data_IF_905325229054
#
_entry.id   IF_905325229054
#
_cell.length_a   1.000
_cell.length_b   1.000
_cell.length_c   1.000
_cell.angle_alpha   90.00
_cell.angle_beta   90.00
_cell.angle_gamma   90.00
#
_symmetry.space_group_name_H-M   'P 1'
#
loop_
_entity.id
_entity.type
_entity.pdbx_description
1 polymer ?
#
# COMPACT_ATOMS: atom_id res chain seq x y z
N UNK A 1 -4.09 22.49 16.30
CA UNK A 1 -3.35 20.98 16.13
C UNK A 1 -3.45 20.88 14.81
N UNK A 2 -2.30 20.58 14.14
CA UNK A 2 -2.27 20.16 12.72
C UNK A 2 -3.69 18.69 12.64
N UNK A 3 -3.99 19.08 11.70
CA UNK A 3 -4.95 18.03 10.93
C UNK A 3 -5.10 17.41 9.91
N UNK A 4 -5.46 16.21 9.52
CA UNK A 4 -4.89 15.21 8.18
C UNK A 4 -5.70 16.15 6.43
N UNK A 5 -6.39 16.96 7.01
CA UNK A 5 -7.37 18.03 6.43
C UNK A 5 -6.34 18.81 5.67
N UNK A 6 -5.06 19.34 6.93
CA UNK A 6 -4.25 19.85 6.37
C UNK A 6 -3.16 19.43 5.13
N UNK A 7 -3.07 18.29 4.93
CA UNK A 7 -3.00 17.94 3.07
C UNK A 7 -3.59 18.36 2.03
N UNK A 8 -4.83 18.53 2.32
CA UNK A 8 -5.90 19.27 0.94
C UNK A 8 -5.43 20.88 1.19
N UNK A 9 -4.63 21.61 1.38
CA UNK A 9 -4.03 22.92 1.11
C UNK A 9 -2.93 22.23 0.11
N UNK A 10 -2.75 21.25 -0.50
CA UNK A 10 -1.94 20.97 -1.61
C UNK A 10 -2.67 20.99 -2.93
N UNK A 11 -2.52 21.59 -3.86
CA UNK A 11 -3.69 21.33 -5.14
C UNK A 11 -3.60 19.82 -5.80
N UNK A 12 -3.19 19.16 -5.40
CA UNK A 12 -2.76 17.03 -6.17
C UNK A 12 -3.30 16.69 -5.18
N UNK A 13 -3.98 16.72 -3.48
CA UNK A 13 -4.44 16.17 -2.62
C UNK A 13 -6.05 16.44 -2.45
N UNK A 14 -6.44 15.10 -2.21
CA UNK A 14 -7.81 15.05 -2.41
C UNK A 14 -7.88 14.33 -0.78
N UNK A 15 -8.47 15.43 -0.04
CA UNK A 15 -9.04 14.62 1.78
C UNK A 15 -10.26 13.98 1.70
N UNK A 16 -10.74 12.69 2.02
CA UNK A 16 -12.34 12.59 2.01
C UNK A 16 -12.28 12.00 3.45
N UNK A 17 -13.18 12.28 4.32
CA UNK A 17 -13.49 11.49 5.36
C UNK A 17 -14.97 10.34 5.44
N UNK A 18 -14.68 9.21 5.64
CA UNK A 18 -15.81 7.97 5.27
C UNK A 18 -15.81 8.25 7.17
N UNK A 19 -16.95 6.75 6.97
CA UNK A 19 -17.07 5.93 8.54
C UNK A 19 -16.01 5.39 8.94
N UNK A 20 -15.30 4.76 8.08
CA UNK A 20 -14.05 3.53 8.01
C UNK A 20 -12.86 4.49 8.40
N UNK A 21 -12.61 5.29 7.59
CA UNK A 21 -11.05 5.95 7.41
C UNK A 21 -11.11 7.05 6.49
N UNK A 22 -9.81 7.87 6.71
CA UNK A 22 -9.76 9.12 6.18
C UNK A 22 -9.02 8.43 5.14
N UNK A 23 -9.45 9.16 3.99
CA UNK A 23 -8.54 9.01 2.55
C UNK A 23 -8.28 10.23 1.68
N UNK A 24 -7.09 9.93 1.45
CA UNK A 24 -5.55 10.46 0.77
C UNK A 24 -6.13 10.35 -0.71
N UNK A 25 -6.34 11.18 -2.02
CA UNK A 25 -6.31 10.94 -3.19
C UNK A 25 -5.15 11.99 -3.76
N UNK A 26 -4.56 11.28 -4.22
CA UNK A 26 -3.73 12.00 -5.33
C UNK A 26 -3.44 11.02 -6.63
N UNK A 27 -2.27 11.74 -7.32
CA UNK A 27 -2.33 11.61 -8.74
C UNK A 27 -0.75 10.51 -9.10
N UNK A 28 0.42 10.99 -8.37
CA UNK A 28 1.90 10.12 -8.30
C UNK A 28 1.65 9.14 -7.57
N UNK A 29 2.49 8.49 -7.20
CA UNK A 29 2.34 7.09 -6.60
C UNK A 29 3.22 7.60 -4.79
N UNK A 30 4.87 8.45 -5.68
CA UNK A 30 5.55 8.96 -4.43
C UNK A 30 5.13 10.22 -3.70
N UNK A 31 3.79 10.49 -3.87
CA UNK A 31 3.19 11.58 -3.18
C UNK A 31 2.68 10.88 -1.98
N UNK A 32 2.39 9.67 -1.78
CA UNK A 32 2.64 8.91 -0.38
C UNK A 32 3.32 9.32 0.83
N UNK A 33 5.43 9.75 0.17
CA UNK A 33 6.36 10.05 0.81
C UNK A 33 6.17 11.28 1.56
N UNK A 34 5.66 12.11 1.17
CA UNK A 34 4.33 13.52 1.80
C UNK A 34 3.39 12.85 2.73
N UNK A 35 2.51 12.15 2.50
CA UNK A 35 1.73 12.03 3.64
C UNK A 35 2.63 11.23 4.68
N UNK A 36 3.34 10.37 4.53
CA UNK A 36 4.48 9.97 5.53
C UNK A 36 4.99 10.89 6.65
N UNK A 37 6.05 11.79 5.89
CA UNK A 37 6.53 13.02 6.24
C UNK A 37 5.38 13.71 7.15
N UNK A 38 4.36 13.95 6.97
CA UNK A 38 3.42 15.07 7.29
C UNK A 38 3.25 14.16 8.80
N UNK A 39 2.24 13.05 8.66
CA UNK A 39 2.39 12.12 9.83
C UNK A 39 3.53 12.22 10.73
N UNK A 40 4.34 12.54 10.50
CA UNK A 40 5.92 12.34 11.14
C UNK A 40 6.13 13.24 12.10
N UNK A 41 6.12 14.74 10.91
CA UNK A 41 6.29 15.86 11.24
C UNK A 41 5.28 15.98 12.65
N UNK A 42 3.70 16.20 12.58
CA UNK A 42 2.97 16.66 13.42
C UNK A 42 2.65 15.53 14.66
N UNK A 43 3.12 14.42 14.22
CA UNK A 43 3.07 12.99 15.14
C UNK A 43 1.87 12.41 15.19
N UNK A 44 1.22 12.64 14.65
CA UNK A 44 0.14 11.76 14.03
C UNK A 44 0.13 10.06 14.14
N UNK A 45 1.24 9.82 13.68
CA UNK A 45 1.86 8.36 14.26
C UNK A 45 3.18 8.12 14.28
N UNK A 46 3.57 6.79 15.10
CA UNK A 46 4.77 6.03 14.97
C UNK A 46 5.50 5.68 14.13
N UNK A 47 6.76 6.24 13.54
CA UNK A 47 7.36 6.01 12.55
C UNK A 47 8.58 4.70 13.06
N UNK A 48 8.86 4.06 12.31
CA UNK A 48 8.73 3.68 10.61
C UNK A 48 7.05 2.73 10.75
N UNK A 49 6.45 3.31 9.89
CA UNK A 49 4.83 2.49 9.79
C UNK A 49 5.05 1.53 8.41
N UNK A 50 4.35 0.21 9.03
CA UNK A 50 3.74 -0.93 7.94
C UNK A 50 3.12 -0.08 7.03
N UNK A 51 3.32 -0.98 5.82
CA UNK A 51 2.38 -0.61 4.55
C UNK A 51 1.87 -1.91 3.99
N UNK A 52 0.69 -1.65 3.67
CA UNK A 52 -0.31 -2.38 3.04
C UNK A 52 -0.38 -1.92 1.58
N UNK A 53 0.28 -2.70 0.44
CA UNK A 53 0.10 -1.73 -0.70
C UNK A 53 -0.52 -2.82 -1.68
N UNK A 54 -1.35 -1.87 -2.43
CA UNK A 54 -2.44 -2.65 -3.05
C UNK A 54 -1.82 -1.81 -4.91
N UNK A 55 -0.84 -2.39 -5.54
CA UNK A 55 0.08 -2.43 -6.84
C UNK A 55 0.32 -3.19 -7.40
N UNK A 56 0.06 -3.09 -8.91
CA UNK A 56 0.58 -4.02 -9.82
C UNK A 56 2.34 -4.10 -9.81
N UNK A 57 2.96 -2.95 -9.05
CA UNK A 57 4.32 -2.63 -9.46
C UNK A 57 4.68 -3.38 -7.65
N UNK A 58 6.36 -3.26 -7.79
CA UNK A 58 6.80 -3.05 -5.96
C UNK A 58 7.32 -1.84 -5.69
N UNK A 59 7.53 -1.21 -6.90
CA UNK A 59 8.27 0.43 -6.28
C UNK A 59 9.51 -0.05 -5.24
N UNK A 60 10.24 -0.92 -5.89
CA UNK A 60 11.07 -1.48 -4.99
C UNK A 60 12.80 -1.26 -5.42
N UNK A 61 13.16 -0.66 -6.74
CA UNK A 61 14.33 -0.10 -7.12
C UNK A 61 15.05 0.46 -6.77
N UNK A 62 16.16 0.52 -6.92
CA UNK A 62 17.22 1.23 -5.88
C UNK A 62 17.05 3.19 -6.22
N UNK A 63 17.12 3.76 -5.24
CA UNK A 63 17.30 5.42 -5.51
C UNK A 63 18.54 5.50 -6.20
N UNK A 64 18.55 6.49 -6.84
CA UNK A 64 19.85 7.28 -7.26
C UNK A 64 20.47 7.71 -6.11
N UNK A 65 21.87 7.30 -6.77
CA UNK A 65 23.03 7.91 -5.83
C UNK A 65 22.93 9.10 -5.32
N UNK A 66 22.51 10.41 -6.23
CA UNK A 66 21.98 11.48 -5.74
C UNK A 66 20.90 11.57 -4.75
N UNK A 67 19.86 10.86 -5.21
CA UNK A 67 18.84 10.81 -4.22
C UNK A 67 19.39 10.11 -2.74
N UNK A 68 20.27 8.86 -2.47
CA UNK A 68 20.50 8.47 -1.53
C UNK A 68 21.46 9.65 -0.31
N UNK A 69 22.35 10.15 -1.15
CA UNK A 69 22.72 11.40 -0.55
C UNK A 69 21.93 12.29 0.38
N UNK A 70 21.46 12.97 -0.45
CA UNK A 70 19.93 13.46 0.08
C UNK A 70 19.02 12.79 0.96
N UNK A 71 18.62 11.76 1.26
CA UNK A 71 18.02 11.05 2.59
C UNK A 71 19.53 11.03 4.03
N UNK A 72 20.36 11.17 3.33
CA UNK A 72 21.39 11.02 3.95
C UNK A 72 21.27 11.97 5.10
N UNK A 73 21.56 13.37 4.39
CA UNK A 73 21.37 14.55 4.68
C UNK A 73 20.22 14.92 5.26
N UNK A 74 18.92 14.36 4.86
CA UNK A 74 17.75 14.40 5.82
C UNK A 74 17.79 13.66 7.25
N UNK A 75 18.25 12.36 7.21
CA UNK A 75 18.22 11.71 8.73
C UNK A 75 19.20 12.48 9.40
N UNK A 76 20.51 13.38 8.94
CA UNK A 76 21.25 14.19 9.80
C UNK A 76 20.35 15.08 10.45
N UNK A 77 19.87 15.82 9.55
CA UNK A 77 18.69 16.84 9.91
C UNK A 77 17.46 17.09 9.36
N UNK A 78 16.58 17.11 9.77
CA UNK A 78 15.18 17.02 9.48
C UNK A 78 15.18 17.98 8.50
N UNK A 79 14.12 18.00 6.84
CA UNK A 79 14.04 18.57 6.50
C UNK A 79 12.84 19.66 6.65
N UNK A 80 13.03 21.11 5.82
CA UNK A 80 11.71 21.64 6.18
C UNK A 80 10.20 20.54 5.43
N UNK A 81 9.11 20.84 5.16
CA UNK A 81 7.97 20.51 4.49
C UNK A 81 8.19 20.49 3.30
N UNK A 82 8.49 21.97 2.51
CA UNK A 82 9.36 22.19 1.41
C UNK A 82 9.87 21.71 0.89
N UNK A 83 11.17 21.08 1.51
CA UNK A 83 12.73 20.80 1.03
C UNK A 83 12.35 19.16 0.76
N UNK A 84 11.34 18.30 1.80
CA UNK A 84 10.72 16.94 1.35
C UNK A 84 9.91 16.99 0.44
N UNK A 85 8.96 18.15 0.31
CA UNK A 85 8.11 17.80 -1.18
C UNK A 85 9.18 18.17 -2.47
N UNK A 86 9.99 19.25 -2.66
CA UNK A 86 10.95 19.37 -3.70
C UNK A 86 11.67 17.95 -4.03
N UNK A 87 12.40 17.01 -3.15
CA UNK A 87 12.83 16.16 -3.01
C UNK A 87 12.22 14.84 -3.94
N UNK A 88 10.43 14.94 -3.08
CA UNK A 88 9.86 13.32 -3.80
C UNK A 88 9.55 13.79 -5.20
N UNK A 89 9.77 15.01 -5.65
CA UNK A 89 9.28 15.08 -7.02
C UNK A 89 10.42 15.23 -8.15
N UNK A 90 11.37 16.39 -7.62
CA UNK A 90 12.43 16.38 -8.24
C UNK A 90 13.83 15.39 -7.97
N UNK A 91 13.77 14.65 -7.18
CA UNK A 91 15.33 13.98 -6.67
C UNK A 91 15.14 12.65 -6.73
N UNK A 92 14.08 11.90 -6.65
CA UNK A 92 13.39 10.92 -6.74
C UNK A 92 13.42 10.29 -8.00
N UNK A 93 13.38 9.17 -8.82
CA UNK A 93 12.91 8.64 -10.44
C UNK A 93 12.21 9.14 -10.69
N UNK A 94 11.75 9.73 -11.56
CA UNK A 94 10.41 9.91 -12.81
C UNK A 94 9.67 8.70 -13.12
N UNK A 95 10.31 7.66 -13.32
CA UNK A 95 9.70 6.55 -13.11
C UNK A 95 8.65 6.09 -11.69
N UNK A 96 8.77 6.63 -11.06
CA UNK A 96 8.55 6.21 -9.84
C UNK A 96 8.20 4.76 -8.51
N UNK A 97 9.45 4.64 -9.11
CA UNK A 97 10.04 2.81 -9.03
C UNK A 97 10.75 2.74 -8.06
N UNK A 98 11.00 3.57 -7.03
CA UNK A 98 11.79 3.74 -5.90
C UNK A 98 11.82 4.45 -5.12
N UNK A 99 10.41 4.80 -4.82
CA UNK A 99 10.03 5.54 -3.57
C UNK A 99 10.13 5.01 -2.19
N UNK A 100 9.37 3.30 -2.70
CA UNK A 100 9.27 2.48 -1.33
C UNK A 100 11.08 2.60 -0.65
N UNK A 101 11.95 2.07 -1.40
CA UNK A 101 13.24 2.35 -0.91
C UNK A 101 13.45 3.62 -0.56
N UNK A 102 13.31 4.59 -0.95
CA UNK A 102 13.77 5.74 -0.29
C UNK A 102 12.74 6.42 0.84
N UNK A 103 11.57 5.54 0.75
CA UNK A 103 11.01 5.38 2.29
C UNK A 103 11.26 4.99 3.53
N UNK A 104 12.08 3.11 3.04
CA UNK A 104 12.44 2.89 4.15
C UNK A 104 13.92 3.89 4.42
N UNK A 105 14.82 3.90 3.70
CA UNK A 105 15.97 4.69 3.77
C UNK A 105 15.35 5.98 4.84
N UNK A 106 14.64 6.50 4.88
CA UNK A 106 14.03 7.73 5.28
C UNK A 106 13.63 7.17 6.55
N UNK A 107 13.44 5.89 7.07
CA UNK A 107 12.81 5.86 8.32
C UNK A 107 11.40 5.67 8.54
N UNK A 108 10.55 6.02 7.18
CA UNK A 108 9.33 6.17 6.92
C UNK A 108 8.57 4.56 6.90
N UNK A 109 9.16 4.07 6.29
CA UNK A 109 8.63 3.04 6.16
C UNK A 109 9.19 1.70 6.10
N UNK A 110 8.69 0.92 7.44
CA UNK A 110 9.05 -0.81 8.32
C UNK A 110 9.37 -1.70 7.18
N UNK A 111 7.97 -2.47 7.02
CA UNK A 111 7.57 -3.78 5.81
C UNK A 111 6.72 -3.33 5.32
N UNK A 112 6.65 -4.13 3.69
CA UNK A 112 5.69 -3.89 2.86
C UNK A 112 5.15 -4.70 2.33
N UNK A 113 3.51 -5.03 2.42
CA UNK A 113 2.85 -5.79 2.42
C UNK A 113 2.35 -6.00 0.84
N UNK A 114 2.68 -6.34 -0.21
CA UNK A 114 2.42 -6.33 -1.48
C UNK A 114 1.36 -7.19 -1.58
N UNK A 115 0.30 -6.68 -2.28
CA UNK A 115 -1.36 -7.31 -3.13
C UNK A 115 -0.77 -6.89 -4.83
N UNK A 116 -1.12 -7.63 -5.86
CA UNK A 116 -1.11 -7.32 -6.97
C UNK A 116 -2.25 -8.06 -7.80
N UNK A 117 -2.65 -7.50 -8.71
CA UNK A 117 -3.68 -8.58 -9.76
C UNK A 117 -3.04 -9.49 -11.15
N UNK A 118 -2.32 -8.94 -11.07
CA UNK A 118 -1.49 -9.41 -12.13
C UNK A 118 -0.96 -11.15 -11.64
N UNK A 119 0.06 -11.67 -12.78
CA UNK A 119 1.20 -12.86 -12.64
C UNK A 119 2.73 -12.08 -12.37
N UNK A 120 2.95 -11.21 -11.71
CA UNK A 120 4.19 -10.57 -12.01
C UNK A 120 4.92 -11.27 -11.35
N UNK A 121 6.90 -11.19 -11.96
CA UNK A 121 7.24 -12.26 -11.41
C UNK A 121 8.20 -11.72 -10.21
N UNK A 122 7.40 -11.45 -9.39
CA UNK A 122 8.40 -11.26 -8.28
C UNK A 122 8.83 -11.98 -7.02
N UNK A 123 9.86 -11.94 -6.64
CA UNK A 123 10.12 -13.20 -5.18
C UNK A 123 9.37 -12.87 -4.26
N UNK A 124 8.79 -13.84 -3.81
CA UNK A 124 7.78 -13.78 -2.07
C UNK A 124 8.38 -12.85 -1.49
N UNK A 125 9.72 -13.44 -1.21
CA UNK A 125 10.47 -11.67 -0.19
C UNK A 125 11.56 -11.29 -0.83
N UNK A 126 11.47 -9.55 -0.84
CA UNK A 126 12.83 -9.25 -0.78
C UNK A 126 13.49 -8.26 0.12
N UNK A 127 14.47 -8.24 0.50
CA UNK A 127 15.23 -7.93 2.22
C UNK A 127 16.06 -6.42 1.53
N UNK A 128 15.90 -5.38 2.34
CA UNK A 128 16.87 -4.53 2.45
C UNK A 128 17.00 -3.44 3.60
N UNK A 129 18.65 -4.03 3.73
CA UNK A 129 19.68 -3.14 4.73
C UNK A 129 19.78 -2.20 4.39
N UNK A 130 19.04 -1.16 5.37
CA UNK A 130 18.91 0.29 5.08
C UNK A 130 20.86 0.74 5.79
N UNK A 131 20.66 2.01 5.39
CA UNK A 131 22.34 2.49 6.02
C UNK A 131 21.89 3.07 7.31
N UNK A 132 20.57 3.42 7.80
CA UNK A 132 20.36 4.27 9.78
C UNK A 132 19.25 3.05 9.95
N UNK A 133 18.24 2.43 9.46
CA UNK A 133 17.00 1.76 10.09
C UNK A 133 16.85 0.33 10.06
N UNK A 134 17.91 -0.42 9.91
CA UNK A 134 17.97 -1.82 10.06
C UNK A 134 17.40 -2.64 8.88
N UNK A 135 17.33 -4.11 8.79
CA UNK A 135 16.63 -4.82 7.62
C UNK A 135 15.38 -4.39 7.72
N UNK A 136 14.65 -4.31 6.56
CA UNK A 136 13.43 -3.86 6.27
C UNK A 136 13.07 -4.89 4.91
N UNK A 137 11.59 -5.41 4.65
CA UNK A 137 11.19 -5.90 3.53
C UNK A 137 9.96 -6.18 2.95
N UNK A 138 10.15 -6.41 1.69
CA UNK A 138 9.30 -6.44 0.99
C UNK A 138 8.31 -7.88 0.43
N UNK A 139 7.06 -8.33 1.33
CA UNK A 139 6.65 -9.35 1.19
C UNK A 139 5.38 -9.02 -0.60
N UNK A 140 5.79 -10.10 -1.19
CA UNK A 140 4.93 -10.35 -2.67
C UNK A 140 3.43 -11.31 -2.14
N UNK A 141 2.64 -10.97 -1.92
CA UNK A 141 1.46 -12.12 -0.93
C UNK A 141 0.59 -12.13 -2.89
N UNK A 142 0.91 -11.86 -4.11
CA UNK A 142 0.24 -11.92 -5.35
C UNK A 142 -1.59 -11.08 -4.65
N UNK A 143 -2.31 -11.67 -5.84
CA UNK A 143 -3.56 -11.46 -5.18
C UNK A 143 -4.17 -11.54 -4.08
N UNK A 144 -4.97 -10.48 -3.40
CA UNK A 144 -5.48 -10.88 -2.24
C UNK A 144 -6.16 -12.16 -2.61
N UNK A 145 -7.43 -12.60 -2.97
CA UNK A 145 -8.20 -13.70 -3.41
C UNK A 145 -7.34 -14.86 -3.27
N UNK A 146 -6.30 -14.69 -3.76
CA UNK A 146 -4.71 -16.22 -3.92
C UNK A 146 -4.54 -16.34 -2.47
N UNK A 147 -4.11 -15.33 -1.15
CA UNK A 147 -3.01 -15.60 -0.86
C UNK A 147 -4.52 -15.75 0.39
N UNK A 148 -5.52 -15.21 0.71
CA UNK A 148 -6.61 -16.09 1.32
C UNK A 148 -7.27 -17.22 1.14
N UNK A 149 -6.84 -17.94 0.51
CA UNK A 149 -7.62 -19.26 -0.48
C UNK A 149 -6.57 -20.26 -0.39
N UNK A 150 -6.81 -21.35 -0.42
CA UNK A 150 -5.83 -23.17 -0.63
C UNK A 150 -4.74 -22.84 -0.42
N UNK A 151 -4.60 -23.22 0.32
CA UNK A 151 -2.58 -22.92 0.31
C UNK A 151 -2.00 -21.43 0.28
N UNK A 152 -2.94 -20.53 0.15
CA UNK A 152 -2.31 -19.29 0.06
C UNK A 152 -1.90 -18.47 1.25
N UNK A 153 -0.75 -17.40 0.80
CA UNK A 153 0.40 -17.12 2.02
C UNK A 153 -0.36 -16.75 3.46
N UNK A 154 -1.43 -16.60 3.27
CA UNK A 154 -2.46 -16.01 4.86
C UNK A 154 -3.27 -17.14 5.26
N UNK A 155 -3.45 -18.29 4.33
CA UNK A 155 -4.41 -19.01 5.09
C UNK A 155 -3.62 -20.82 5.27
N UNK A 156 -2.75 -20.92 4.39
CA UNK A 156 -1.90 -22.38 4.88
C UNK A 156 -0.95 -22.63 6.27
N UNK A 157 -1.68 -22.91 7.45
CA UNK A 157 -1.63 -22.56 8.69
C UNK A 157 -0.19 -23.63 8.76
N UNK A 158 0.04 -24.61 8.13
CA UNK A 158 0.87 -25.62 8.49
C UNK A 158 2.10 -25.06 7.48
N UNK A 159 2.39 -23.99 6.70
CA UNK A 159 3.83 -23.53 6.34
C UNK A 159 4.54 -22.49 6.60
N UNK A 160 4.75 -23.11 7.93
CA UNK A 160 6.30 -22.09 8.93
C UNK A 160 6.50 -21.55 8.31
N UNK A 161 7.89 -22.54 7.94
CA UNK A 161 9.14 -22.38 7.30
C UNK A 161 9.02 -21.61 6.21
N UNK A 162 7.76 -21.23 5.53
CA UNK A 162 8.14 -20.13 4.39
C UNK A 162 7.26 -19.14 4.61
N UNK A 163 6.07 -19.01 5.33
CA UNK A 163 5.59 -17.86 5.87
C UNK A 163 5.74 -17.48 6.83
N UNK A 164 6.21 -18.21 7.92
CA UNK A 164 6.21 -17.88 9.77
C UNK A 164 6.72 -16.27 9.91
N UNK A 165 8.31 -16.03 8.98
CA UNK A 165 8.57 -14.54 9.36
C UNK A 165 7.22 -13.57 8.69
N UNK A 166 6.83 -13.74 7.15
CA UNK A 166 5.65 -12.94 6.99
C UNK A 166 4.37 -12.53 8.26
N UNK A 167 4.18 -13.74 8.56
CA UNK A 167 2.75 -13.76 9.17
C UNK A 167 3.53 -13.15 10.95
N UNK A 168 4.36 -13.15 11.43
CA UNK A 168 5.47 -12.68 12.50
C UNK A 168 5.49 -10.97 12.07
N UNK A 169 5.74 -10.32 11.02
CA UNK A 169 5.89 -8.92 10.68
C UNK A 169 4.56 -8.16 10.46
N UNK A 170 3.61 -9.09 9.78
CA UNK A 170 2.24 -8.53 9.47
C UNK A 170 1.47 -8.30 10.70
N UNK A 171 1.48 -9.18 11.90
CA UNK A 171 1.05 -9.74 12.73
C UNK A 171 -0.28 -10.66 12.52
N UNK A 172 -0.01 -11.56 11.75
CA UNK A 172 -0.89 -12.37 11.15
C UNK A 172 -0.57 -13.82 12.04
N UNK A 173 -1.22 -13.84 13.49
CA UNK A 173 -1.17 -14.56 14.54
C UNK A 173 -1.70 -15.46 14.65
N UNK A 174 -1.38 -17.07 14.63
CA UNK A 174 -1.96 -18.14 15.29
C UNK A 174 -2.68 -18.16 16.75
N UNK A 175 -3.95 -18.17 16.41
CA UNK A 175 -4.89 -17.74 17.90
C UNK A 175 -6.06 -19.21 17.59
N UNK A 176 -6.31 -19.86 18.72
CA UNK A 176 -7.67 -21.06 18.58
C UNK A 176 -7.72 -21.58 17.24
N UNK A 177 -6.30 -22.11 16.89
CA UNK A 177 -6.38 -22.69 15.40
C UNK A 177 -6.54 -21.79 14.27
N UNK A 178 -6.79 -20.90 14.50
CA UNK A 178 -7.16 -19.72 13.48
C UNK A 178 -6.10 -18.29 13.41
N UNK A 179 -5.88 -17.92 12.24
CA UNK A 179 -5.36 -16.60 12.25
C UNK A 179 -6.18 -15.09 12.59
N UNK A 180 -5.71 -15.10 13.51
CA UNK A 180 -6.20 -13.52 13.91
C UNK A 180 -4.94 -11.99 13.52
N UNK A 181 -5.36 -11.02 13.49
CA UNK A 181 -5.07 -10.28 12.71
C UNK A 181 -4.43 -8.93 14.42
N UNK A 182 -3.56 -8.90 14.45
CA UNK A 182 -2.78 -8.47 16.45
C UNK A 182 -1.67 -7.84 15.14
N UNK A 183 -1.28 -6.65 15.83
CA UNK A 183 -0.31 -5.49 15.63
C UNK A 183 -0.07 -5.04 16.26
N UNK A 184 1.38 -4.79 17.12
CA UNK A 184 2.00 -3.75 17.93
C UNK A 184 2.30 -2.70 16.48
N UNK A 185 2.36 -2.47 15.51
CA UNK A 185 2.64 -1.15 14.46
C UNK A 185 1.78 -0.72 13.91
N UNK A 186 1.36 1.05 14.25
CA UNK A 186 0.99 1.80 13.01
C UNK A 186 1.41 1.15 11.72
N UNK A 187 0.02 1.02 10.86
CA UNK A 187 0.16 0.89 9.33
C UNK A 187 -1.02 1.73 9.09
N UNK A 188 -0.68 1.93 7.12
CA UNK A 188 -1.44 2.54 6.52
C UNK A 188 -1.79 1.55 5.47
N UNK A 189 -2.82 1.93 4.78
CA UNK A 189 -2.78 1.05 3.31
C UNK A 189 -3.58 2.14 2.40
N UNK A 190 -2.41 1.69 1.56
CA UNK A 190 -2.53 2.50 -0.11
C UNK A 190 -2.71 1.82 -1.25
N UNK A 191 -3.53 2.12 -2.13
CA UNK A 191 -3.82 1.94 -3.65
C UNK A 191 -3.28 2.41 -4.51
N UNK A 192 -2.69 2.10 -5.27
CA UNK A 192 -2.34 1.85 -6.56
C UNK A 192 -3.65 1.38 -7.58
N UNK A 193 -4.49 2.43 -8.10
CA UNK A 193 -5.68 2.13 -8.97
C UNK A 193 -5.07 0.81 -9.59
N UNK A 194 -3.94 0.92 -10.57
CA UNK A 194 -3.16 0.27 -11.27
C UNK A 194 -3.43 -1.54 -11.15
N UNK A 195 -3.77 -1.41 -9.91
CA UNK A 195 -3.21 -3.02 -8.81
C UNK A 195 -4.71 -3.30 -10.17
N UNK A 196 -6.06 -2.94 -10.32
CA UNK A 196 -7.22 -3.62 -10.78
C UNK A 196 -7.13 -3.57 -12.43
N UNK A 197 -5.74 -3.12 -12.97
CA UNK A 197 -6.03 -2.95 -14.21
C UNK A 197 -5.14 -4.24 -14.82
N UNK A 198 -5.22 -4.61 -15.99
CA UNK A 198 -4.64 -5.45 -16.91
C UNK A 198 -4.30 -5.19 -18.23
N UNK A 199 -2.71 -6.16 -18.44
CA UNK A 199 -2.59 -6.01 -19.57
C UNK A 199 -2.61 -6.54 -20.70
N UNK A 200 -3.28 -5.97 -22.20
CA UNK A 200 -3.84 -6.80 -22.98
C UNK A 200 -3.38 -6.23 -24.59
N UNK A 201 -2.78 -7.08 -24.74
CA UNK A 201 -1.30 -7.10 -26.53
C UNK A 201 -0.72 -5.76 -26.00
N UNK A 202 -0.86 -4.52 -25.90
CA UNK A 202 0.00 -3.24 -25.57
C UNK A 202 -0.95 -2.28 -24.93
N UNK A 203 -1.92 -2.77 -24.47
CA UNK A 203 -2.68 -1.38 -23.23
C UNK A 203 -2.77 -2.24 -21.78
N UNK A 204 -2.94 -1.39 -21.04
CA UNK A 204 -3.70 -1.58 -20.27
C UNK A 204 -4.84 -0.98 -19.86
N UNK A 205 -6.00 -1.88 -19.20
CA UNK A 205 -7.62 -1.76 -19.29
C UNK A 205 -8.09 -2.06 -18.12
N UNK A 206 -9.09 -1.46 -17.29
CA UNK A 206 -9.56 -1.90 -16.34
C UNK A 206 -10.13 -3.16 -16.13
N UNK A 207 -9.87 -3.75 -15.19
CA UNK A 207 -10.26 -5.49 -15.08
C UNK A 207 -11.98 -5.27 -14.97
N UNK A 208 -12.49 -5.80 -15.58
CA UNK A 208 -14.06 -5.74 -15.59
C UNK A 208 -14.81 -6.11 -14.17
N UNK A 209 -16.19 -4.65 -13.81
CA UNK A 209 -16.49 -4.57 -12.63
C UNK A 209 -16.71 -6.13 -12.23
N UNK A 210 -17.89 -6.48 -12.64
CA UNK A 210 -18.06 -7.97 -13.08
C UNK A 210 -16.82 -8.90 -12.43
N UNK A 211 -15.92 -9.34 -13.04
CA UNK A 211 -14.80 -9.81 -12.64
C UNK A 211 -14.05 -9.66 -11.19
N UNK A 212 -14.29 -7.93 -10.84
CA UNK A 212 -13.20 -7.85 -9.92
C UNK A 212 -14.43 -8.02 -8.17
N UNK A 213 -15.75 -7.78 -8.45
CA UNK A 213 -16.91 -7.97 -7.85
C UNK A 213 -17.35 -9.32 -7.25
N UNK A 214 -17.00 -10.43 -8.49
CA UNK A 214 -16.61 -11.55 -7.99
C UNK A 214 -15.76 -11.98 -7.52
N UNK A 215 -14.51 -11.79 -7.06
CA UNK A 215 -13.12 -11.77 -7.09
C UNK A 215 -13.26 -11.37 -5.09
N UNK A 216 -13.65 -10.42 -5.07
CA UNK A 216 -13.94 -10.01 -3.67
C UNK A 216 -15.03 -10.20 -2.76
N UNK A 217 -16.63 -10.47 -3.66
CA UNK A 217 -17.60 -10.78 -2.77
C UNK A 217 -18.01 -12.71 -3.28
N UNK A 218 -17.60 -12.86 -3.84
CA UNK A 218 -17.47 -14.65 -4.03
C UNK A 218 -16.88 -14.74 -2.42
N UNK A 219 -17.88 -15.42 -1.74
CA UNK A 219 -17.47 -16.17 -0.24
C UNK A 219 -17.10 -17.47 -0.83
N UNK A 220 -16.32 -17.53 0.01
CA UNK A 220 -15.20 -19.06 -0.13
C UNK A 220 -14.80 -19.71 1.60
N UNK A 221 -15.48 -20.53 2.07
CA UNK A 221 -15.10 -21.11 3.47
C UNK A 221 -13.54 -21.11 3.60
N UNK A 222 -12.96 -20.75 4.41
CA UNK A 222 -11.45 -21.04 4.89
C UNK A 222 -11.96 -21.61 6.14
N UNK A 223 -10.42 -22.27 6.15
CA UNK A 223 -10.91 -23.18 7.86
C UNK A 223 -10.02 -22.57 8.16
N UNK A 224 -8.62 -21.80 8.18
CA UNK A 224 -7.49 -20.54 9.33
C UNK A 224 -7.73 -19.76 9.37
N UNK A 225 -8.92 -18.81 9.19
CA UNK A 225 -8.84 -17.41 8.91
C UNK A 225 -10.72 -17.16 8.95
N UNK A 226 -11.15 -16.17 9.62
CA UNK A 226 -12.34 -15.59 9.61
C UNK A 226 -12.96 -14.88 8.61
N UNK A 227 -11.99 -14.01 7.51
CA UNK A 227 -12.78 -13.98 6.87
C UNK A 227 -12.86 -14.61 5.07
N UNK A 228 -14.53 -14.69 5.09
CA UNK A 228 -15.39 -15.66 4.03
C UNK A 228 -15.10 -14.91 2.49
N UNK A 229 -14.73 -13.33 2.53
CA UNK A 229 -14.88 -12.53 1.52
C UNK A 229 -13.45 -11.86 1.43
N UNK A 230 -12.72 -12.00 0.14
CA UNK A 230 -11.39 -11.33 0.24
C UNK A 230 -11.62 -9.47 0.87
N UNK A 231 -12.76 -9.30 0.41
CA UNK A 231 -13.34 -7.25 0.68
C UNK A 231 -13.65 -7.27 2.13
N UNK A 232 -13.87 -8.51 3.02
CA UNK A 232 -13.93 -8.29 4.65
C UNK A 232 -12.87 -8.25 4.83
N UNK A 233 -11.96 -8.79 4.55
CA UNK A 233 -10.34 -9.28 4.93
C UNK A 233 -10.13 -7.43 4.75
N UNK A 234 -9.94 -6.81 3.48
CA UNK A 234 -9.54 -5.02 2.86
C UNK A 234 -10.06 -4.54 3.88
N UNK A 235 -11.28 -4.53 3.56
CA UNK A 235 -12.43 -4.02 4.59
C UNK A 235 -11.90 -3.54 6.69
N UNK A 236 -11.30 -4.93 7.28
CA UNK A 236 -10.76 -4.63 8.15
C UNK A 236 -9.58 -4.05 8.47
N UNK A 237 -8.37 -3.92 7.07
CA UNK A 237 -7.51 -3.31 6.80
C UNK A 237 -7.76 -1.77 7.06
N UNK A 238 -8.38 -1.76 6.20
CA UNK A 238 -9.17 0.07 6.00
C UNK A 238 -9.22 0.38 7.32
N UNK A 239 -10.17 -0.20 8.16
CA UNK A 239 -10.25 -0.16 9.83
C UNK A 239 -9.49 0.14 10.66
N UNK A 240 -8.85 -0.37 10.55
CA UNK A 240 -7.46 -0.39 11.23
C UNK A 240 -6.53 0.10 10.85
N UNK A 241 -6.24 1.02 10.00
CA UNK A 241 -5.02 1.31 9.53
C UNK A 241 -5.40 2.80 9.46
N UNK A 242 -3.97 3.66 10.06
CA UNK A 242 -4.13 5.51 10.41
C UNK A 242 -4.65 5.88 9.43
N UNK A 243 -4.68 5.90 8.36
CA UNK A 243 -5.95 6.02 7.26
C UNK A 243 -5.41 5.34 5.48
N UNK A 244 -6.14 5.75 4.93
CA UNK A 244 -6.11 5.31 3.56
C UNK A 244 -5.72 6.42 2.56
N UNK A 245 -4.53 5.63 1.53
CA UNK A 245 -3.95 6.51 0.76
C UNK A 245 -4.92 5.74 -0.46
N UNK A 246 -4.90 6.91 -2.07
CA UNK A 246 -5.71 6.12 -3.29
C UNK A 246 -4.66 7.28 -4.43
N UNK A 247 -3.89 6.08 -4.76
CA UNK A 247 -3.14 6.36 -6.65
C UNK A 247 -3.96 6.41 -7.64
N UNK A 248 -3.86 7.44 -8.32
CA UNK A 248 -4.62 7.23 -9.61
C UNK A 248 -3.86 6.82 -10.91
N UNK A 249 -2.50 7.08 -10.88
CA UNK A 249 -1.78 6.54 -11.91
C UNK A 249 -2.17 6.37 -13.47
N UNK A 250 -3.04 7.57 -13.77
CA UNK A 250 -3.62 6.92 -15.01
C UNK A 250 -3.29 6.83 -15.97
N UNK A 251 -1.91 6.91 -16.02
CA UNK A 251 -1.73 6.41 -17.10
C UNK A 251 -0.87 4.81 -17.31
N UNK A 252 -0.75 4.51 -16.35
CA UNK A 252 -0.61 3.03 -15.66
C UNK A 252 -2.01 1.83 -15.81
N UNK A 253 -2.83 3.06 -15.59
CA UNK A 253 -4.61 2.59 -15.59
C UNK A 253 -4.78 2.47 -16.87
N UNK A 254 -4.13 3.04 -17.60
CA UNK A 254 -4.70 2.86 -19.52
C UNK A 254 -5.41 4.08 -19.92
N UNK A 255 -5.21 5.27 -18.91
CA UNK A 255 -5.58 6.39 -19.25
C UNK A 255 -6.68 6.44 -18.74
N UNK A 256 -7.25 8.27 -18.00
CA UNK A 256 -8.33 8.48 -17.13
C UNK A 256 -9.39 7.95 -17.11
N UNK A 257 -10.24 7.56 -18.36
CA UNK A 257 -11.10 6.68 -18.11
C UNK A 257 -11.35 5.57 -17.96
N UNK A 258 -9.89 4.72 -17.70
CA UNK A 258 -9.88 3.04 -17.20
C UNK A 258 -10.07 3.77 -15.79
N UNK A 259 -8.25 4.41 -15.35
CA UNK A 259 -8.96 5.23 -13.57
C UNK A 259 -10.15 5.36 -12.98
N UNK A 260 -11.09 5.74 -13.92
CA UNK A 260 -12.32 6.56 -13.39
C UNK A 260 -12.99 5.20 -13.17
N UNK A 261 -12.95 4.41 -13.87
CA UNK A 261 -13.57 3.17 -13.71
C UNK A 261 -14.08 2.23 -12.57
N UNK A 262 -11.97 2.16 -12.22
CA UNK A 262 -11.57 1.08 -11.65
C UNK A 262 -11.89 1.55 -10.41
N UNK A 263 -11.52 3.37 -9.83
CA UNK A 263 -12.35 4.15 -8.70
C UNK A 263 -13.66 4.07 -8.43
N UNK A 264 -14.69 4.17 -9.22
CA UNK A 264 -16.09 3.83 -9.14
C UNK A 264 -16.71 1.73 -8.25
N UNK A 265 -15.58 1.00 -8.89
CA UNK A 265 -15.90 -0.05 -8.62
C UNK A 265 -14.89 -0.22 -7.47
N UNK A 266 -14.07 0.33 -7.22
CA UNK A 266 -12.88 0.36 -5.45
C UNK A 266 -14.14 1.21 -4.47
N UNK A 267 -14.56 1.95 -4.88
CA UNK A 267 -15.29 3.40 -3.52
C UNK A 267 -16.36 2.17 -3.54
N UNK A 268 -17.00 1.75 -4.61
CA UNK A 268 -18.26 0.31 -4.39
C UNK A 268 -17.74 -0.43 -3.22
N UNK A 269 -17.05 -1.37 -3.60
CA UNK A 269 -16.35 -2.27 -3.13
C UNK A 269 -15.62 -2.04 -1.51
N UNK A 270 -15.43 -0.82 -0.83
CA UNK A 270 -14.70 -0.26 0.06
C UNK A 270 -15.06 0.91 0.77
N UNK A 271 -15.84 1.22 0.23
CA UNK A 271 -16.29 2.63 1.10
C UNK A 271 -18.03 3.32 0.74
N UNK A 272 -18.83 2.03 0.04
CA UNK A 272 -19.81 2.32 -0.15
C UNK A 272 -20.26 3.19 -1.22
N UNK A 273 -19.72 3.49 -1.95
CA UNK A 273 -19.54 4.89 -2.90
C UNK A 273 -19.46 6.81 -1.78
N UNK A 274 -18.81 6.30 -1.00
CA UNK A 274 -18.78 7.81 -0.12
C UNK A 274 -17.86 9.10 -0.79
N UNK A 275 -16.34 8.03 -1.16
CA UNK A 275 -15.29 8.85 -1.52
C UNK A 275 -15.27 9.77 -3.00
N UNK A 276 -16.33 8.88 -3.84
CA UNK A 276 -16.43 9.35 -5.43
C UNK A 276 -17.24 10.77 -5.47
N UNK A 277 -17.92 11.18 -4.49
CA UNK A 277 -19.20 12.17 -4.99
C UNK A 277 -18.49 13.98 -4.45
#
# INVERSE_FOLDING_TARGET
>A
MPDINDLSKRSNINVKHTYNSDVVIYEDHRTILNVFYFLKLNGLATFPIDLFMFDDHDDFLNPSAAALKKINEFNLEAPSEREFWSFTEFDLKTSDDDWVKAGMELGLINNVFLFHSSKASYSFSSKHQTESYGEKRVYNLGSVWDALHFRGSLEDYSNDVEYGQLWKDMGWIKRNGKFEFERENDFIIDFDLDCFSTFIVDKNYAIPEDILIKKFEEYKRTENHYYGKPSDFVKKLIENSILTTVCFENNSCGGIRESHKIFEVFDYLFFEKEIGN
#
